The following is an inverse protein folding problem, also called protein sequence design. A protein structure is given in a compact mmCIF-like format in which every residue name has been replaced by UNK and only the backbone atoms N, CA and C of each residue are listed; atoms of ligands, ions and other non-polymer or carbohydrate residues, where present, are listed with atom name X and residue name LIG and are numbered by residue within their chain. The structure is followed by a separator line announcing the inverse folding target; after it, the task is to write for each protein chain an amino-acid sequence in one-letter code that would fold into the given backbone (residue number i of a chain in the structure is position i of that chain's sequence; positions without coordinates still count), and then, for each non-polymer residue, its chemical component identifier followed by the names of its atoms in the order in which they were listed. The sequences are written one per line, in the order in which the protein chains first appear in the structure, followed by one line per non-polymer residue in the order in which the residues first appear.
data_IF_262167666620
#
_entry.id   IF_262167666620
#
_cell.length_a   1.000
_cell.length_b   1.000
_cell.length_c   1.000
_cell.angle_alpha   90.00
_cell.angle_beta   90.00
_cell.angle_gamma   90.00
#
_symmetry.space_group_name_H-M   'P 1'
#
loop_
_entity.id
_entity.type
_entity.pdbx_description
1 polymer ?
#
# COMPACT_ATOMS: atom_id res chain seq x y z
N UNK A 1 12.32 -9.68 6.64
CA UNK A 1 13.47 -9.03 5.53
C UNK A 1 13.05 -9.14 4.53
N UNK A 2 12.45 -8.91 3.59
CA UNK A 2 12.28 -9.08 1.78
C UNK A 2 13.48 -8.92 1.56
N UNK A 3 13.96 -9.19 0.36
CA UNK A 3 15.37 -8.38 -0.63
C UNK A 3 15.05 -7.43 -0.67
N UNK A 4 15.70 -6.54 -0.96
CA UNK A 4 15.85 -5.02 -0.90
C UNK A 4 15.59 -5.03 -2.78
N UNK A 5 14.78 -4.33 -3.21
CA UNK A 5 14.38 -3.97 -3.88
C UNK A 5 14.91 -2.84 -4.87
N UNK A 6 15.73 -2.80 -5.74
CA UNK A 6 16.28 -1.44 -6.09
C UNK A 6 15.62 -0.20 -6.85
N UNK A 7 15.78 0.78 -7.04
CA UNK A 7 15.21 1.95 -7.62
C UNK A 7 14.69 1.67 -9.27
N UNK A 8 15.80 1.36 -9.55
CA UNK A 8 15.84 1.12 -10.83
C UNK A 8 14.80 -0.13 -11.12
N UNK A 9 14.60 -1.28 -10.24
CA UNK A 9 13.90 -2.65 -10.71
C UNK A 9 12.55 -1.95 -10.12
N UNK A 10 12.35 -0.80 -9.68
CA UNK A 10 10.95 -0.33 -9.29
C UNK A 10 10.55 0.75 -10.59
N UNK A 11 11.06 1.41 -10.75
CA UNK A 11 10.81 1.99 -11.69
C UNK A 11 10.53 1.67 -13.45
N UNK A 12 11.12 0.62 -13.54
CA UNK A 12 10.85 -0.66 -14.26
C UNK A 12 9.61 -1.38 -14.38
N UNK A 13 9.22 -1.63 -13.06
CA UNK A 13 8.05 -2.28 -12.99
C UNK A 13 7.00 -1.10 -13.36
N UNK A 14 7.23 0.15 -12.62
CA UNK A 14 6.32 0.86 -12.72
C UNK A 14 5.80 1.29 -14.01
N UNK A 15 7.03 1.16 -15.11
CA UNK A 15 6.81 1.96 -16.37
C UNK A 15 6.35 0.81 -16.81
N UNK A 16 5.94 -0.73 -16.57
CA UNK A 16 5.92 -1.33 -17.12
C UNK A 16 3.92 -1.22 -17.02
N UNK A 17 3.52 -1.08 -15.65
CA UNK A 17 2.20 -1.31 -15.23
C UNK A 17 1.17 0.22 -15.62
N UNK A 18 2.54 0.93 -16.29
CA UNK A 18 1.20 2.18 -16.99
C UNK A 18 1.57 1.96 -18.56
N UNK A 19 2.34 0.57 -18.88
CA UNK A 19 1.92 0.32 -20.49
C UNK A 19 0.82 -0.59 -20.63
N UNK A 20 0.96 -1.54 -19.58
CA UNK A 20 -0.12 -2.30 -19.57
C UNK A 20 -1.75 -1.93 -18.30
N UNK A 21 -1.54 -0.83 -17.67
CA UNK A 21 -2.56 -0.49 -16.78
C UNK A 21 -2.91 0.36 -16.96
N UNK A 22 -2.59 1.14 -18.07
CA UNK A 22 -2.96 2.86 -18.87
C UNK A 22 -4.04 3.32 -17.80
N UNK A 23 -4.58 2.70 -17.94
CA UNK A 23 -6.37 2.98 -17.83
C UNK A 23 -6.67 2.41 -16.53
N UNK A 24 -6.90 2.95 -15.59
CA UNK A 24 -7.35 2.59 -14.32
C UNK A 24 -8.69 2.01 -14.51
N UNK A 25 -8.93 1.42 -13.87
CA UNK A 25 -10.56 0.46 -13.89
C UNK A 25 -11.08 -1.18 -13.59
N UNK A 26 -10.12 -1.68 -13.12
CA UNK A 26 -9.44 -3.26 -12.33
C UNK A 26 -9.07 -2.96 -10.99
N UNK A 27 -9.50 -2.12 -10.39
CA UNK A 27 -9.41 -2.28 -8.78
C UNK A 27 -8.36 -3.26 -7.99
N UNK A 28 -8.19 -4.60 -8.45
CA UNK A 28 -7.10 -5.83 -8.10
C UNK A 28 -6.01 -4.65 -8.80
N UNK A 29 -5.79 -4.78 -9.94
CA UNK A 29 -4.68 -4.10 -10.65
C UNK A 29 -4.19 -2.81 -10.41
N UNK A 30 -4.85 -2.16 -9.87
CA UNK A 30 -4.61 -0.30 -10.03
C UNK A 30 -4.22 -0.31 -8.44
N UNK A 31 -4.53 -1.16 -7.35
CA UNK A 31 -4.07 -1.64 -6.11
C UNK A 31 -2.87 -1.62 -5.98
N UNK A 32 -1.97 -2.89 -6.90
CA UNK A 32 -1.00 -3.44 -6.93
C UNK A 32 -0.02 -2.31 -7.91
N UNK A 33 -0.39 -1.64 -8.82
CA UNK A 33 -0.01 -0.34 -9.43
C UNK A 33 0.40 0.48 -8.69
N UNK A 34 -0.89 1.06 -7.71
CA UNK A 34 -0.72 2.50 -6.72
C UNK A 34 0.32 2.45 -5.91
N UNK A 35 1.18 0.78 -5.37
CA UNK A 35 2.14 0.59 -4.32
C UNK A 35 3.17 0.36 -5.59
N UNK A 36 3.45 0.18 -6.46
CA UNK A 36 4.26 -0.23 -7.35
C UNK A 36 4.77 1.10 -7.97
N UNK A 37 3.64 2.39 -8.34
CA UNK A 37 4.10 3.58 -8.74
C UNK A 37 4.98 4.57 -7.25
N UNK A 38 4.01 3.80 -6.09
CA UNK A 38 4.64 4.84 -5.32
C UNK A 38 6.46 4.64 -4.59
N UNK A 39 6.19 3.34 -4.84
CA UNK A 39 7.90 2.37 -5.10
C UNK A 39 9.04 3.47 -5.55
N UNK A 40 8.22 3.56 -7.35
CA UNK A 40 9.19 4.31 -7.88
C UNK A 40 9.05 5.32 -7.43
N UNK A 41 8.59 6.31 -7.37
CA UNK A 41 8.59 7.78 -6.94
C UNK A 41 7.73 8.31 -8.23
N UNK A 42 6.41 7.94 -8.88
CA UNK A 42 5.39 7.85 -10.06
C UNK A 42 4.33 8.53 -8.96
N UNK A 43 4.71 10.03 -9.03
CA UNK A 43 3.61 10.74 -8.57
C UNK A 43 2.39 10.75 -9.33
N UNK A 44 2.69 11.28 -11.08
CA UNK A 44 1.80 11.54 -12.17
C UNK A 44 0.85 10.12 -12.31
N UNK A 45 1.60 8.97 -11.96
CA UNK A 45 0.58 7.70 -12.00
C UNK A 45 -0.18 7.66 -10.88
N UNK A 46 0.40 7.79 -9.68
CA UNK A 46 -0.40 7.51 -8.56
C UNK A 46 -1.82 8.61 -8.65
N UNK A 47 -1.68 10.00 -9.06
CA UNK A 47 -3.21 11.06 -9.42
C UNK A 47 -3.72 10.79 -10.37
N UNK A 48 -2.97 9.66 -11.23
CA UNK A 48 -3.48 9.27 -12.50
C UNK A 48 -4.85 8.33 -11.82
N UNK A 49 -4.55 6.98 -11.29
CA UNK A 49 -5.45 6.10 -10.11
C UNK A 49 -6.45 6.71 -9.70
N UNK A 50 -5.20 8.54 -8.66
CA UNK A 50 -6.84 9.14 -7.72
C UNK A 50 -7.83 9.47 -8.77
N UNK A 51 -7.40 9.89 -10.01
CA UNK A 51 -8.39 10.73 -10.88
C UNK A 51 -9.40 9.88 -11.15
N UNK A 52 -8.87 9.03 -11.92
CA UNK A 52 -9.38 8.25 -13.01
C UNK A 52 -9.73 6.42 -12.71
N UNK A 53 -9.76 5.97 -11.53
CA UNK A 53 -10.24 4.72 -11.25
C UNK A 53 -11.66 4.39 -11.25
N UNK A 54 -12.16 3.75 -11.82
CA UNK A 54 -13.54 3.44 -12.30
C UNK A 54 -13.64 1.95 -11.42
N UNK A 55 -15.24 1.81 -11.32
CA UNK A 55 -15.64 0.17 -10.98
C UNK A 55 -16.35 0.43 -9.98
N UNK A 56 -16.74 -0.87 -9.27
CA UNK A 56 -17.22 -1.27 -7.97
C UNK A 56 -16.35 -0.59 -6.22
N UNK A 57 -14.77 -1.08 -6.56
CA UNK A 57 -14.12 -0.45 -5.67
C UNK A 57 -13.10 1.00 -6.26
N UNK A 58 -13.56 1.54 -6.85
CA UNK A 58 -12.74 2.52 -7.21
C UNK A 58 -12.68 3.54 -6.02
N UNK A 59 -13.62 4.26 -5.07
CA UNK A 59 -13.66 4.54 -3.66
C UNK A 59 -12.10 3.94 -2.61
N UNK A 60 -12.04 2.93 -2.80
CA UNK A 60 -11.06 2.09 -1.87
C UNK A 60 -9.87 1.76 -2.96
N UNK A 61 -9.53 1.84 -4.18
CA UNK A 61 -8.75 2.34 -4.88
C UNK A 61 -7.96 3.44 -4.85
N UNK A 62 -8.85 4.72 -4.92
CA UNK A 62 -8.20 5.58 -4.73
C UNK A 62 -7.85 6.30 -3.68
N UNK A 63 -8.52 5.68 -2.20
CA UNK A 63 -8.11 5.98 -0.97
C UNK A 63 -6.69 5.69 -0.97
N UNK A 64 -6.25 4.47 -1.10
CA UNK A 64 -4.84 3.56 -1.37
C UNK A 64 -3.96 4.48 -2.04
N UNK A 65 -4.34 4.81 -3.45
CA UNK A 65 -3.24 5.54 -4.25
C UNK A 65 -3.10 7.20 -3.44
N UNK A 66 -3.59 7.47 -2.49
CA UNK A 66 -3.75 8.58 -1.97
C UNK A 66 -3.29 8.51 -0.84
N UNK A 67 -3.46 6.95 -0.04
CA UNK A 67 -2.40 7.03 1.13
C UNK A 67 -1.22 7.09 0.77
N UNK A 68 -0.57 6.10 -0.16
CA UNK A 68 0.66 5.85 -0.85
C UNK A 68 1.09 7.37 -1.27
N UNK A 69 0.37 8.39 -1.94
CA UNK A 69 1.13 10.19 -2.24
C UNK A 69 1.06 10.54 -1.00
N UNK A 70 0.41 10.20 0.26
CA UNK A 70 0.57 10.62 1.74
C UNK A 70 2.38 9.87 1.71
N UNK A 71 2.45 9.12 1.92
CA UNK A 71 3.64 8.69 2.26
C UNK A 71 4.75 8.73 1.18
N UNK A 72 4.74 9.89 0.14
CA UNK A 72 5.76 9.99 0.09
C UNK A 72 5.91 11.26 0.03
N UNK A 73 5.02 11.99 0.63
CA UNK A 73 5.51 13.07 1.62
C UNK A 73 5.44 13.12 3.20
N UNK A 74 6.00 12.08 3.47
CA UNK A 74 6.00 11.61 4.76
C UNK A 74 5.05 12.20 5.81
N UNK A 75 4.00 12.36 5.46
CA UNK A 75 2.33 12.38 6.04
C UNK A 75 1.94 11.24 6.45
N UNK A 76 2.67 10.72 7.52
CA UNK A 76 2.33 9.53 7.96
C UNK A 76 0.91 9.42 8.84
N UNK A 77 0.46 10.51 9.59
CA UNK A 77 -0.84 10.33 9.97
C UNK A 77 -1.84 10.33 9.08
N UNK A 78 -2.33 11.23 7.89
CA UNK A 78 -3.21 10.85 6.99
C UNK A 78 -2.69 9.79 6.27
N UNK A 79 -1.64 9.18 5.95
CA UNK A 79 -1.26 7.71 5.01
C UNK A 79 -2.44 6.88 5.84
N UNK A 80 -2.04 6.74 7.67
CA UNK A 80 -2.32 5.82 8.22
C UNK A 80 -3.94 5.94 8.10
N UNK A 81 -4.57 6.81 8.47
CA UNK A 81 -6.25 7.23 8.43
C UNK A 81 -6.75 6.20 7.33
N UNK A 82 -6.10 6.79 6.04
CA UNK A 82 -6.61 5.91 5.10
C UNK A 82 -6.72 5.02 4.74
N UNK A 83 -5.03 4.06 5.07
CA UNK A 83 -5.26 2.56 5.45
C UNK A 83 -6.01 1.77 6.42
N UNK A 84 -6.12 2.27 7.40
CA UNK A 84 -6.82 1.87 8.50
C UNK A 84 -8.75 1.98 7.71
N UNK A 85 -9.34 2.65 7.75
CA UNK A 85 -10.38 2.78 6.48
C UNK A 85 -10.53 1.90 5.62
N UNK A 86 -9.48 1.68 4.42
CA UNK A 86 -9.38 0.51 3.81
C UNK A 86 -9.37 -0.92 3.94
N UNK A 87 -8.36 -1.04 5.29
CA UNK A 87 -8.19 -2.61 5.78
C UNK A 87 -9.34 -3.00 6.83
N UNK A 88 -10.62 -1.86 6.98
CA UNK A 88 -11.64 -2.38 7.14
C UNK A 88 -12.69 -3.29 6.17
N UNK A 89 -12.47 -2.34 5.11
CA UNK A 89 -13.34 -2.96 4.09
C UNK A 89 -12.54 -3.84 2.99
N UNK A 90 -11.85 -4.02 3.14
CA UNK A 90 -10.15 -4.75 2.40
C UNK A 90 -11.22 -6.17 1.72
N UNK A 91 -12.44 -6.95 2.09
CA UNK A 91 -13.22 -7.89 1.92
C UNK A 91 -13.80 -7.46 0.13
N UNK A 92 -14.04 -5.85 0.09
CA UNK A 92 -14.33 -5.61 -0.83
C UNK A 92 -13.58 -5.41 -2.19
N UNK A 93 -12.27 -5.45 -2.09
CA UNK A 93 -11.45 -5.90 -3.54
C UNK A 93 -11.18 -7.52 -3.84
N UNK A 94 -12.73 -8.17 -2.84
CA UNK A 94 -11.84 -9.86 -3.16
C UNK A 94 -11.06 -10.24 -3.22
N UNK A 95 -10.09 -9.85 -2.18
CA UNK A 95 -8.17 -9.86 -2.35
C UNK A 95 -8.15 -10.86 -1.31
N UNK A 96 -7.00 -11.26 -2.45
CA UNK A 96 -5.88 -12.55 -2.29
C UNK A 96 -5.04 -12.13 -0.64
N UNK A 97 -4.64 -13.32 -0.05
CA UNK A 97 -3.89 -13.04 1.15
C UNK A 97 -2.42 -11.89 0.88
N UNK A 98 -2.44 -11.91 -0.12
CA UNK A 98 -0.93 -11.29 -0.49
C UNK A 98 -1.60 -9.42 -0.81
N UNK A 99 -2.54 -9.55 -1.26
CA UNK A 99 -3.33 -8.15 -1.19
C UNK A 99 -3.41 -7.68 0.50
N UNK A 100 -4.13 -8.53 1.17
CA UNK A 100 -4.46 -8.03 2.67
C UNK A 100 -2.82 -7.54 3.21
N UNK A 101 -1.82 -8.12 2.96
CA UNK A 101 -0.63 -8.43 3.71
C UNK A 101 0.16 -7.02 3.42
N UNK A 102 -0.44 -6.35 2.00
CA UNK A 102 0.34 -5.36 1.61
C UNK A 102 -0.26 -3.94 2.13
N UNK A 103 -1.59 -4.35 2.43
CA UNK A 103 -2.31 -3.02 3.31
C UNK A 103 -1.42 -3.05 4.70
N UNK A 104 -1.48 -4.68 5.64
CA UNK A 104 -1.51 -4.37 6.95
C UNK A 104 0.26 -3.90 6.63
N UNK A 105 1.24 -4.36 5.99
CA UNK A 105 2.10 -4.08 6.30
C UNK A 105 2.46 -2.44 6.16
N UNK A 106 1.79 -1.92 5.25
CA UNK A 106 1.41 -0.22 4.71
C UNK A 106 1.11 0.11 6.19
N UNK A 107 0.09 -0.32 6.37
CA UNK A 107 -0.48 0.28 7.45
C UNK A 107 0.89 0.40 8.98
N UNK A 108 1.22 -0.32 8.95
CA UNK A 108 2.14 -1.21 10.35
C UNK A 108 3.04 -0.11 9.92
N UNK A 109 3.76 0.20 8.68
CA UNK A 109 4.89 1.17 8.17
C UNK A 109 4.54 2.74 8.79
N UNK A 110 3.46 3.02 8.40
CA UNK A 110 3.00 4.35 8.51
C UNK A 110 2.84 4.42 10.40
N UNK A 111 2.45 3.60 11.13
CA UNK A 111 2.60 3.49 12.32
C UNK A 111 3.60 3.67 13.26
N UNK A 112 4.65 2.87 12.96
CA UNK A 112 6.07 3.06 13.22
C UNK A 112 6.73 3.86 13.01
N UNK A 113 6.62 4.58 11.70
CA UNK A 113 6.57 6.36 11.58
C UNK A 113 6.40 7.10 12.51
N UNK A 114 5.51 7.20 12.94
CA UNK A 114 4.45 7.60 13.76
C UNK A 114 5.52 7.76 14.95
N UNK A 115 5.49 6.30 15.46
CA UNK A 115 6.38 6.14 16.94
C UNK A 115 5.40 5.13 17.53
N UNK A 116 4.46 4.93 16.84
CA UNK A 116 3.32 4.08 17.52
C UNK A 116 3.57 2.44 17.26
N UNK A 117 4.36 1.82 17.85
CA UNK A 117 5.40 1.03 17.57
C UNK A 117 4.22 -0.13 18.49
N UNK A 118 3.30 0.25 19.66
CA UNK A 118 2.34 -0.70 20.03
C UNK A 118 1.32 -1.28 19.15
N UNK A 119 0.68 -0.32 18.93
CA UNK A 119 -0.52 -0.14 17.48
C UNK A 119 0.10 -0.66 16.32
N UNK A 120 1.30 -0.76 16.05
CA UNK A 120 1.93 -1.80 14.73
C UNK A 120 1.74 -2.96 15.40
N UNK A 121 2.42 -3.23 16.35
CA UNK A 121 2.17 -4.58 16.83
C UNK A 121 1.12 -5.13 16.78
N UNK A 122 0.26 -4.56 17.69
CA UNK A 122 -1.38 -5.44 17.64
C UNK A 122 -1.84 -5.30 16.65
N UNK A 123 -1.99 -4.69 15.77
CA UNK A 123 -2.19 -5.01 14.16
C UNK A 123 -1.94 -6.28 13.85
N UNK A 124 -0.45 -6.22 13.62
CA UNK A 124 0.41 -7.55 13.01
C UNK A 124 -0.15 -9.16 13.85
N UNK A 125 0.23 -8.66 15.21
CA UNK A 125 -0.56 -9.94 16.15
C UNK A 125 -1.59 -10.37 15.39
N UNK A 126 -2.90 -9.58 15.36
CA UNK A 126 -4.41 -10.29 14.66
C UNK A 126 -4.18 -10.87 13.41
N UNK A 127 -3.20 -10.15 12.38
CA UNK A 127 -3.64 -10.31 10.97
C UNK A 127 -2.21 -11.07 10.66
N UNK A 128 -1.23 -10.94 11.02
CA UNK A 128 0.26 -11.88 10.56
C UNK A 128 1.20 -12.22 11.66
N UNK A 129 0.58 -12.80 12.87
CA UNK A 129 1.44 -13.70 13.51
C UNK A 129 2.67 -14.09 13.94
N UNK A 130 2.76 -14.40 12.18
CA UNK A 130 3.92 -15.23 12.04
C UNK A 130 5.30 -14.25 11.27
N UNK A 131 4.73 -13.16 11.14
CA UNK A 131 5.63 -12.07 10.79
C UNK A 131 6.40 -11.04 12.20
N UNK A 132 5.15 -11.80 13.28
CA UNK A 132 5.98 -11.04 14.75
C UNK A 132 7.03 -12.18 15.03
N UNK A 133 7.12 -13.41 14.70
CA UNK A 133 7.96 -14.68 14.74
C UNK A 133 9.18 -14.18 14.40
N UNK A 134 9.43 -13.16 13.51
CA UNK A 134 10.46 -13.18 12.38
C UNK A 134 10.98 -11.79 12.27
N UNK A 135 12.48 -11.57 12.31
CA UNK A 135 12.34 -10.29 12.22
C UNK A 135 12.38 -9.93 10.50
N UNK A 136 10.72 -10.11 10.09
CA UNK A 136 10.94 -9.46 8.74
C UNK A 136 10.37 -8.10 8.80
N UNK A 137 10.19 -7.29 9.96
CA UNK A 137 9.58 -5.72 9.62
C UNK A 137 10.67 -5.27 10.51
N UNK A 138 11.28 -4.03 9.69
CA UNK A 138 12.22 -2.95 10.23
C UNK A 138 12.10 -2.56 11.10
N UNK A 139 12.63 -2.08 12.34
CA UNK A 139 11.77 -0.86 13.41
C UNK A 139 10.61 -1.42 14.25
N UNK A 140 10.23 -2.61 14.22
CA UNK A 140 9.28 -3.67 14.86
C UNK A 140 9.97 -4.07 16.46
N UNK A 141 11.03 -3.85 16.10
CA UNK A 141 11.40 -5.22 17.47
C UNK A 141 12.17 -4.11 18.46
#
# INVERSE_FOLDING_TARGET
AGVEVTPERWRGISAYAMTKFANPGLGFADFHAAITHARAGNIEALENIIANAKGPVSDLTKKVARAYLYMQDANWLSASELFTSVVREHARFGGSNAQRDLLDFSLAACLLHQGRKREAKTILAITRPRALQKDIISGLH
#
